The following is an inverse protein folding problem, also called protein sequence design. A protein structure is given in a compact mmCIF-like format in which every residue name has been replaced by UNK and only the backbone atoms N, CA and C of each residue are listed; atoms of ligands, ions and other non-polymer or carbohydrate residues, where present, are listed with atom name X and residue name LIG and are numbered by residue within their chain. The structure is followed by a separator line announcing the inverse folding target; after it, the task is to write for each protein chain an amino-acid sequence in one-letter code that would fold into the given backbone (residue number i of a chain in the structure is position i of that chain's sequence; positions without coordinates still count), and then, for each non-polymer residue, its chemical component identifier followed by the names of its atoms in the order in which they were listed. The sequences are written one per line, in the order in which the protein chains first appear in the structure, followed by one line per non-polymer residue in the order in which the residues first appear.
data_IF_036639254181
#
_entry.id   IF_036639254181
#
_cell.length_a   1.000
_cell.length_b   1.000
_cell.length_c   1.000
_cell.angle_alpha   90.00
_cell.angle_beta   90.00
_cell.angle_gamma   90.00
#
_symmetry.space_group_name_H-M   'P 1'
#
loop_
_entity.id
_entity.type
_entity.pdbx_description
1 polymer ?
#
# COMPACT_ATOMS: atom_id res chain seq x y z
N UNK A 1 18.14 -10.85 -4.71
CA UNK A 1 18.32 -10.03 -3.33
C UNK A 1 17.33 -10.68 -2.52
N UNK A 2 18.07 -10.60 -0.90
CA UNK A 2 17.30 -10.81 0.06
C UNK A 2 15.88 -10.49 0.51
N UNK A 3 15.05 -10.55 0.49
CA UNK A 3 13.74 -9.97 0.75
C UNK A 3 13.51 -10.36 1.88
N UNK A 4 12.90 -8.57 2.46
CA UNK A 4 12.43 -8.98 4.02
C UNK A 4 11.58 -10.15 4.70
N UNK A 5 10.72 -10.40 3.86
CA UNK A 5 10.15 -12.16 4.20
C UNK A 5 11.32 -12.82 4.56
N UNK A 6 11.79 -12.97 3.82
CA UNK A 6 13.07 -14.36 3.75
C UNK A 6 13.83 -14.03 5.28
N UNK A 7 14.47 -12.69 5.33
CA UNK A 7 14.98 -12.66 6.61
C UNK A 7 14.30 -12.77 7.57
N UNK A 8 13.02 -12.24 7.83
CA UNK A 8 12.14 -12.16 9.17
C UNK A 8 11.66 -14.17 9.00
N UNK A 9 11.87 -14.88 7.79
CA UNK A 9 11.67 -16.12 7.80
C UNK A 9 12.31 -17.12 8.66
N UNK A 10 13.83 -16.91 8.48
CA UNK A 10 15.53 -16.74 9.20
C UNK A 10 15.47 -17.14 10.45
N UNK A 11 14.30 -15.12 10.78
CA UNK A 11 15.03 -15.26 12.41
C UNK A 11 13.64 -15.93 13.08
N UNK A 12 12.95 -16.33 12.55
CA UNK A 12 11.43 -17.34 12.86
C UNK A 12 11.92 -18.51 13.17
N UNK A 13 12.91 -19.05 12.43
CA UNK A 13 13.39 -20.65 12.25
C UNK A 13 14.30 -20.73 13.64
N UNK A 14 15.54 -19.31 13.62
CA UNK A 14 16.50 -19.64 14.72
C UNK A 14 15.89 -19.72 16.12
N UNK A 15 14.44 -18.80 16.03
CA UNK A 15 14.14 -18.24 17.14
C UNK A 15 13.52 -19.59 17.74
N UNK A 16 12.61 -20.72 16.80
CA UNK A 16 12.01 -21.95 17.41
C UNK A 16 12.64 -23.11 17.26
N UNK A 17 14.42 -23.36 16.49
CA UNK A 17 14.74 -24.44 15.88
C UNK A 17 16.31 -24.31 16.99
N UNK A 18 16.61 -23.09 17.27
CA UNK A 18 18.00 -22.99 17.78
C UNK A 18 17.18 -22.43 19.15
N UNK A 19 17.24 -21.13 18.99
CA UNK A 19 17.49 -20.49 20.29
C UNK A 19 16.10 -20.72 21.51
N UNK A 20 15.00 -21.08 21.02
CA UNK A 20 14.30 -21.63 21.94
C UNK A 20 14.32 -22.76 23.04
N UNK A 21 14.77 -23.82 21.92
CA UNK A 21 15.52 -25.30 22.50
C UNK A 21 16.47 -25.30 23.84
N UNK A 22 17.28 -24.36 23.22
CA UNK A 22 18.57 -24.02 24.12
C UNK A 22 18.64 -23.40 25.63
N UNK A 23 17.15 -22.40 25.47
CA UNK A 23 16.94 -21.31 26.95
C UNK A 23 16.33 -23.16 27.91
N UNK A 24 16.90 -22.43 28.96
CA UNK A 24 16.22 -23.82 29.95
C UNK A 24 15.36 -22.73 30.78
N UNK A 25 15.45 -21.54 30.73
CA UNK A 25 14.18 -21.21 32.02
C UNK A 25 13.16 -20.77 31.40
N UNK A 26 11.69 -21.61 32.01
CA UNK A 26 10.46 -21.23 31.15
C UNK A 26 10.26 -19.91 30.70
N UNK A 27 10.19 -18.85 31.50
CA UNK A 27 9.84 -17.16 31.07
C UNK A 27 10.16 -17.29 29.92
N UNK A 28 11.80 -17.04 29.79
CA UNK A 28 12.62 -16.52 28.59
C UNK A 28 12.52 -17.32 27.50
N UNK A 29 11.88 -18.85 28.04
CA UNK A 29 12.09 -19.36 26.70
C UNK A 29 10.69 -19.33 25.60
N UNK A 30 9.30 -18.98 26.89
CA UNK A 30 7.85 -18.96 26.10
C UNK A 30 8.09 -16.95 25.64
N UNK A 31 8.67 -16.18 25.84
CA UNK A 31 9.25 -14.98 25.31
C UNK A 31 9.80 -15.33 24.00
N UNK A 32 10.96 -16.17 23.72
CA UNK A 32 11.52 -16.51 22.29
C UNK A 32 10.16 -17.14 21.20
N UNK A 33 9.33 -18.39 21.70
CA UNK A 33 8.81 -18.96 21.15
C UNK A 33 7.42 -17.51 20.46
N UNK A 34 6.79 -16.82 21.91
CA UNK A 34 6.03 -15.86 21.34
C UNK A 34 7.11 -14.50 20.38
N UNK A 35 8.16 -14.26 20.69
CA UNK A 35 8.54 -13.35 19.33
C UNK A 35 8.41 -14.04 18.10
N UNK A 36 8.57 -15.70 18.08
CA UNK A 36 8.58 -15.97 17.13
C UNK A 36 7.51 -16.12 16.20
N UNK A 37 6.12 -16.40 16.95
CA UNK A 37 4.70 -16.13 16.70
C UNK A 37 4.30 -14.65 15.65
N UNK A 38 4.79 -13.74 16.91
CA UNK A 38 4.71 -12.19 16.16
C UNK A 38 5.60 -11.83 15.46
N UNK A 39 6.73 -12.25 14.92
CA UNK A 39 7.12 -12.54 13.86
C UNK A 39 6.21 -13.31 12.54
N UNK A 40 6.02 -14.11 12.38
CA UNK A 40 5.26 -14.78 11.45
C UNK A 40 4.35 -13.59 11.29
N UNK A 41 3.67 -13.13 12.07
CA UNK A 41 2.24 -12.10 11.52
C UNK A 41 2.69 -11.35 10.97
N UNK A 42 3.87 -10.64 11.23
CA UNK A 42 4.64 -9.52 10.85
C UNK A 42 4.94 -9.91 9.32
N UNK A 43 5.36 -11.57 9.05
CA UNK A 43 5.79 -11.48 7.58
C UNK A 43 4.30 -11.77 6.44
N UNK A 44 3.86 -12.51 7.24
CA UNK A 44 2.64 -12.32 6.69
C UNK A 44 1.76 -11.15 5.89
N UNK A 45 1.90 -10.23 7.05
CA UNK A 45 1.95 -8.58 6.33
C UNK A 45 2.35 -7.85 5.17
N UNK A 46 3.66 -8.64 5.43
CA UNK A 46 4.70 -7.92 4.90
C UNK A 46 4.64 -8.54 3.05
N UNK A 47 4.25 -10.19 3.17
CA UNK A 47 3.49 -10.33 1.91
C UNK A 47 1.88 -10.07 1.59
N UNK A 48 1.35 -9.95 2.54
CA UNK A 48 -0.11 -9.41 1.61
C UNK A 48 0.17 -8.31 1.05
N UNK A 49 0.91 -7.03 1.80
CA UNK A 49 1.21 -6.11 1.29
C UNK A 49 1.71 -5.42 -0.34
N UNK A 50 2.80 -6.61 -0.23
CA UNK A 50 3.42 -6.80 -2.13
C UNK A 50 2.77 -7.08 -2.69
N UNK A 51 1.65 -8.12 -2.45
CA UNK A 51 0.47 -8.68 -3.30
C UNK A 51 -0.66 -7.83 -3.45
N UNK A 52 -1.06 -6.69 -2.36
CA UNK A 52 -1.27 -5.14 -2.98
C UNK A 52 -1.23 -3.74 -3.25
N UNK A 53 0.27 -4.19 -3.05
CA UNK A 53 1.10 -3.35 -4.01
C UNK A 53 0.93 -3.17 -4.97
N UNK A 54 0.92 -4.80 -6.24
CA UNK A 54 0.99 -4.44 -7.65
C UNK A 54 -1.03 -3.83 -8.01
N UNK A 55 -1.60 -4.15 -7.15
CA UNK A 55 -2.86 -4.02 -7.55
C UNK A 55 -3.19 -2.82 -7.18
N UNK A 56 -2.48 -1.91 -6.26
CA UNK A 56 -3.00 -0.49 -5.83
C UNK A 56 -1.77 0.05 -7.33
N UNK A 57 -0.67 -0.30 -7.95
CA UNK A 57 -0.33 0.26 -8.87
C UNK A 57 -0.93 0.62 -10.30
N UNK A 58 -1.46 -0.95 -10.38
CA UNK A 58 -2.89 -0.92 -11.24
C UNK A 58 -3.91 0.40 -11.53
N UNK A 59 -4.37 0.81 -9.88
CA UNK A 59 -5.55 1.51 -9.94
C UNK A 59 -4.72 2.47 -9.96
N UNK A 60 -3.28 3.13 -10.20
CA UNK A 60 -2.87 4.70 -9.88
C UNK A 60 -2.80 5.04 -11.14
N UNK A 61 -2.31 3.45 -12.04
CA UNK A 61 -1.75 3.64 -13.65
C UNK A 61 -3.02 4.13 -14.40
N UNK A 62 -4.59 3.19 -13.76
CA UNK A 62 -5.35 3.31 -14.86
C UNK A 62 -5.91 4.45 -14.26
N UNK A 63 -6.09 5.38 -13.27
CA UNK A 63 -6.34 7.02 -12.38
C UNK A 63 -5.56 7.31 -13.86
N UNK A 64 -4.76 7.67 -13.66
CA UNK A 64 -3.50 8.13 -13.83
C UNK A 64 -3.79 8.94 -15.97
N UNK A 65 -3.57 7.52 -16.32
CA UNK A 65 -4.04 7.32 -17.39
C UNK A 65 -5.68 8.26 -17.80
N UNK A 66 -6.85 7.67 -17.20
CA UNK A 66 -7.80 7.98 -17.13
C UNK A 66 -8.04 10.24 -17.41
N UNK A 67 -7.57 10.33 -16.34
CA UNK A 67 -6.89 11.82 -16.36
C UNK A 67 -6.62 12.83 -17.42
N UNK A 68 -5.90 11.69 -17.62
CA UNK A 68 -4.82 12.17 -19.37
C UNK A 68 -5.64 12.53 -20.19
N UNK A 69 -6.27 11.55 -20.52
CA UNK A 69 -7.63 11.66 -21.61
C UNK A 69 -8.59 12.39 -21.71
N UNK A 70 -8.97 13.09 -20.38
CA UNK A 70 -9.98 14.53 -20.23
C UNK A 70 -9.60 15.67 -20.98
N UNK A 71 -8.32 15.72 -21.09
CA UNK A 71 -8.33 17.03 -21.93
C UNK A 71 -7.87 18.46 -21.06
N UNK A 72 -7.54 17.69 -20.00
CA UNK A 72 -6.53 18.89 -18.81
C UNK A 72 -5.20 19.52 -19.38
N UNK A 73 -5.31 20.56 -18.80
CA UNK A 73 -4.17 21.59 -19.00
C UNK A 73 -2.80 20.48 -18.49
N UNK A 74 -1.63 20.06 -19.38
CA UNK A 74 -0.53 19.31 -19.02
C UNK A 74 0.07 19.98 -17.25
N UNK A 75 -0.08 21.42 -17.69
CA UNK A 75 0.64 21.48 -15.96
C UNK A 75 -0.14 21.17 -14.68
N UNK A 76 -1.75 20.40 -14.92
CA UNK A 76 -2.14 19.72 -13.64
C UNK A 76 -2.03 18.10 -14.05
N UNK A 77 -1.60 17.83 -15.10
CA UNK A 77 -2.15 16.07 -14.99
C UNK A 77 -0.40 16.01 -15.41
N UNK A 78 0.58 16.42 -15.82
CA UNK A 78 1.90 16.24 -15.41
C UNK A 78 2.92 15.51 -14.30
N UNK A 79 3.21 14.51 -14.10
CA UNK A 79 3.69 13.89 -13.17
C UNK A 79 4.91 12.75 -13.33
N UNK A 80 6.08 12.91 -12.62
CA UNK A 80 7.24 12.60 -12.36
C UNK A 80 7.20 10.76 -12.46
N UNK A 81 6.18 10.68 -11.62
CA UNK A 81 5.32 9.22 -11.23
C UNK A 81 4.11 9.15 -11.04
N UNK A 82 3.70 7.77 -10.85
CA UNK A 82 2.31 7.37 -10.97
C UNK A 82 2.09 7.21 -9.02
N UNK A 83 2.26 7.56 -7.89
CA UNK A 83 2.41 7.17 -7.34
C UNK A 83 1.14 7.75 -6.22
N UNK A 84 1.12 7.56 -4.99
CA UNK A 84 0.44 8.25 -4.02
C UNK A 84 0.47 9.74 -3.54
N UNK A 85 2.16 9.92 -3.64
CA UNK A 85 2.34 11.31 -3.79
C UNK A 85 1.91 12.08 -4.47
N UNK A 86 1.96 12.06 -5.97
CA UNK A 86 1.64 12.40 -7.43
C UNK A 86 0.07 12.48 -7.22
N UNK A 87 -0.40 11.65 -6.93
CA UNK A 87 -2.04 11.73 -6.55
C UNK A 87 -2.65 12.91 -6.03
N UNK A 88 -1.70 12.68 -4.59
CA UNK A 88 -2.02 14.45 -3.76
C UNK A 88 -1.95 15.55 -3.99
N UNK A 89 -0.54 15.44 -4.96
CA UNK A 89 -0.57 16.82 -6.04
C UNK A 89 -1.12 17.40 -7.46
N UNK A 90 -1.75 15.79 -7.76
CA UNK A 90 -2.86 16.14 -8.90
C UNK A 90 -3.89 16.96 -8.40
N UNK A 91 -4.67 16.31 -7.29
CA UNK A 91 -6.13 16.76 -6.59
C UNK A 91 -5.86 18.14 -6.48
N UNK A 92 -4.55 18.66 -5.71
CA UNK A 92 -4.25 20.46 -4.89
C UNK A 92 -4.47 20.85 -6.40
N UNK A 93 -4.05 20.28 -7.61
CA UNK A 93 -3.59 21.66 -8.54
C UNK A 93 -4.87 21.38 -9.23
N UNK A 94 -5.64 20.65 -9.40
CA UNK A 94 -6.90 20.47 -10.06
C UNK A 94 -7.66 21.54 -9.12
N UNK A 95 -8.07 21.66 -7.85
CA UNK A 95 -9.09 22.31 -6.73
C UNK A 95 -8.72 23.46 -7.31
N UNK A 96 -7.16 24.12 -7.15
CA UNK A 96 -6.07 24.92 -7.90
C UNK A 96 -7.04 25.84 -8.96
N UNK A 97 -7.24 24.81 -10.18
CA UNK A 97 -7.40 25.26 -11.40
C UNK A 97 -8.30 25.27 -11.73
N UNK A 98 -9.66 24.99 -10.43
CA UNK A 98 -11.12 24.73 -10.78
C UNK A 98 -11.86 25.85 -11.62
N UNK A 99 -11.12 27.13 -10.94
CA UNK A 99 -12.25 28.46 -12.07
C UNK A 99 -11.17 28.59 -13.32
N UNK A 100 -10.29 28.14 -13.80
CA UNK A 100 -9.97 28.10 -15.02
C UNK A 100 -9.93 26.87 -15.89
N UNK A 101 -9.98 25.56 -15.53
CA UNK A 101 -10.69 24.77 -16.66
C UNK A 101 -12.25 24.10 -16.34
N UNK A 102 -12.97 25.17 -15.88
CA UNK A 102 -14.91 25.18 -15.70
C UNK A 102 -14.99 24.00 -14.99
N UNK A 103 -16.63 23.95 -14.34
CA UNK A 103 -17.16 23.27 -13.82
C UNK A 103 -17.63 21.74 -14.21
N UNK A 104 -17.69 21.91 -15.65
CA UNK A 104 -17.68 20.68 -16.19
C UNK A 104 -16.74 19.83 -16.11
N UNK A 105 -15.75 20.39 -16.33
CA UNK A 105 -14.32 19.61 -16.80
C UNK A 105 -13.35 19.09 -15.57
N UNK A 106 -13.86 19.98 -14.39
CA UNK A 106 -13.78 19.59 -12.68
C UNK A 106 -14.61 18.32 -12.48
N UNK A 107 -15.79 18.80 -12.42
CA UNK A 107 -16.45 17.73 -11.96
C UNK A 107 -16.43 16.09 -12.75
N UNK A 108 -15.95 16.65 -14.25
CA UNK A 108 -15.74 14.95 -14.62
C UNK A 108 -14.02 14.63 -14.03
N UNK A 109 -13.42 15.67 -13.38
CA UNK A 109 -11.94 14.92 -13.53
C UNK A 109 -12.18 14.67 -11.54
N UNK A 110 -12.95 15.29 -11.27
CA UNK A 110 -13.37 14.88 -9.47
C UNK A 110 -14.02 13.54 -9.23
N UNK A 111 -14.77 13.54 -10.10
CA UNK A 111 -15.55 12.16 -10.33
C UNK A 111 -14.45 11.46 -10.38
N UNK A 112 -14.02 11.18 -11.21
CA UNK A 112 -12.34 10.33 -11.47
C UNK A 112 -11.91 9.72 -10.66
N UNK A 113 -11.33 11.27 -9.82
CA UNK A 113 -10.94 10.90 -8.91
C UNK A 113 -11.03 9.99 -7.54
N UNK A 114 -12.50 10.27 -6.88
CA UNK A 114 -13.10 9.73 -6.03
C UNK A 114 -13.30 8.49 -6.07
N UNK A 115 -13.72 8.02 -7.85
CA UNK A 115 -13.38 6.63 -7.80
C UNK A 115 -12.03 5.76 -8.23
N UNK A 116 -11.18 6.74 -8.22
CA UNK A 116 -9.98 5.78 -7.73
C UNK A 116 -9.34 5.55 -6.35
N UNK A 117 -10.32 6.84 -5.36
CA UNK A 117 -9.40 6.55 -3.91
C UNK A 117 -10.45 5.59 -3.47
N UNK A 118 -11.92 5.39 -3.80
CA UNK A 118 -12.54 4.76 -3.45
C UNK A 118 -12.02 3.04 -3.70
N UNK A 119 -11.54 2.87 -5.05
CA UNK A 119 -11.02 1.76 -5.17
C UNK A 119 -10.05 1.67 -4.31
N UNK A 120 -8.70 2.58 -3.79
CA UNK A 120 -7.42 2.56 -3.16
C UNK A 120 -7.98 1.73 -1.87
N UNK A 121 -9.05 2.64 -1.47
CA UNK A 121 -9.60 2.58 0.35
C UNK A 121 -10.07 0.85 -0.01
N UNK A 122 -10.94 0.44 -0.76
CA UNK A 122 -11.26 -0.99 -1.02
C UNK A 122 -10.52 -2.19 -1.39
N UNK A 123 -9.08 -1.68 -1.58
CA UNK A 123 -7.63 -2.54 -1.54
C UNK A 123 -7.51 -2.53 0.21
N UNK A 124 -7.49 -1.38 0.75
CA UNK A 124 -6.83 -1.61 2.00
C UNK A 124 -7.62 -2.62 3.36
N UNK A 125 -8.79 -2.24 2.47
CA UNK A 125 -9.62 -2.91 3.62
C UNK A 125 -10.01 -4.61 3.70
N UNK A 126 -9.68 -4.79 1.71
CA UNK A 126 -9.55 -6.19 1.84
C UNK A 126 -8.22 -6.84 2.43
N UNK A 127 -7.31 -5.94 2.56
CA UNK A 127 -6.03 -6.76 3.23
C UNK A 127 -6.37 -6.62 4.69
N UNK A 128 -6.92 -5.41 5.55
CA UNK A 128 -6.93 -5.66 6.88
C UNK A 128 -8.14 -6.83 6.54
N UNK A 129 -8.95 -7.06 6.30
CA UNK A 129 -9.95 -8.30 6.67
C UNK A 129 -9.36 -9.43 6.21
N UNK A 130 -8.27 -9.89 5.75
CA UNK A 130 -7.51 -11.20 5.03
C UNK A 130 -6.72 -10.96 6.35
N UNK A 131 -6.06 -9.83 7.36
CA UNK A 131 -5.47 -9.74 8.21
C UNK A 131 -6.24 -10.57 9.47
N UNK A 132 -7.19 -10.16 9.67
CA UNK A 132 -7.85 -10.17 10.81
C UNK A 132 -8.39 -12.15 10.62
N UNK A 133 -8.25 -12.79 9.79
CA UNK A 133 -8.62 -14.08 9.54
C UNK A 133 -7.35 -15.13 10.32
#
# INVERSE_FOLDING_TARGET
MLSAKLLVGEIVTSLRQVIGPAISEPYPKAQAYMAATILEFVARQIEERGAGDSEREAVLEGLFEDIGKLGLPARITRVDSRNEAALSELIARLYHARGEIGESLFAAANRRVRRGLRDLLNLDLEVTAKGSE
#
